data_IF_041780027211
#
_entry.id   IF_041780027211
#
_cell.length_a   1.000
_cell.length_b   1.000
_cell.length_c   1.000
_cell.angle_alpha   90.00
_cell.angle_beta   90.00
_cell.angle_gamma   90.00
#
_symmetry.space_group_name_H-M   'P 1'
#
loop_
_entity.id
_entity.type
_entity.pdbx_description
1 polymer ?
#
# COMPACT_ATOMS: atom_id res chain seq x y z
N UNK A 1 6.14 -21.53 2.55
CA UNK A 1 5.30 -21.94 3.93
C UNK A 1 4.76 -23.59 3.86
N UNK A 2 4.96 -23.93 5.40
CA UNK A 2 4.73 -25.27 5.82
C UNK A 2 2.92 -25.15 5.19
N UNK A 3 2.38 -24.61 5.31
CA UNK A 3 0.83 -24.01 4.83
C UNK A 3 -0.01 -22.63 4.27
N UNK A 4 -0.59 -22.90 3.29
CA UNK A 4 -0.95 -21.66 2.28
C UNK A 4 -2.26 -21.57 2.31
N UNK A 5 -3.26 -20.46 2.84
CA UNK A 5 -4.26 -20.64 2.49
C UNK A 5 -4.94 -19.78 1.47
N UNK A 6 -5.57 -19.29 0.69
CA UNK A 6 -6.49 -18.57 0.44
C UNK A 6 -7.58 -18.47 0.66
N UNK A 7 -8.20 -17.17 1.54
CA UNK A 7 -9.54 -16.76 2.53
C UNK A 7 -10.01 -15.76 0.92
N UNK A 8 -11.44 -16.42 0.88
CA UNK A 8 -12.05 -15.81 -0.21
C UNK A 8 -13.56 -14.86 0.45
N UNK A 9 -13.67 -14.75 1.65
CA UNK A 9 -14.47 -14.80 2.51
C UNK A 9 -14.27 -14.32 4.22
N UNK A 10 -15.16 -13.66 4.72
CA UNK A 10 -15.09 -13.50 5.98
C UNK A 10 -14.97 -14.75 7.13
N UNK A 11 -16.01 -15.90 6.72
CA UNK A 11 -16.12 -16.91 7.41
C UNK A 11 -14.53 -17.90 6.64
N UNK A 12 -14.60 -17.93 5.65
CA UNK A 12 -12.74 -18.25 5.49
C UNK A 12 -11.47 -18.11 6.18
N UNK A 13 -11.59 -16.15 6.21
CA UNK A 13 -10.65 -16.10 6.92
C UNK A 13 -10.61 -15.98 8.66
N UNK A 14 -11.62 -15.98 8.99
CA UNK A 14 -11.78 -16.60 10.53
C UNK A 14 -11.48 -18.19 10.72
N UNK A 15 -11.99 -18.99 10.02
CA UNK A 15 -11.96 -20.49 9.97
C UNK A 15 -10.43 -20.78 9.87
N UNK A 16 -9.32 -19.67 8.78
CA UNK A 16 -8.51 -20.22 8.90
C UNK A 16 -7.46 -19.73 9.45
N UNK A 17 -7.51 -18.75 9.71
CA UNK A 17 -6.80 -18.07 11.67
C UNK A 17 -6.93 -19.27 12.84
N UNK A 18 -8.19 -19.73 13.15
CA UNK A 18 -8.70 -20.34 14.13
C UNK A 18 -8.45 -21.74 14.11
N UNK A 19 -8.01 -22.44 12.37
CA UNK A 19 -6.85 -23.44 12.41
C UNK A 19 -5.87 -23.30 12.45
N UNK A 20 -5.20 -22.27 12.69
CA UNK A 20 -3.41 -21.82 12.67
C UNK A 20 -3.40 -21.99 13.83
N UNK A 21 -4.11 -22.04 14.88
CA UNK A 21 -4.10 -21.01 16.07
C UNK A 21 -2.35 -21.26 16.54
N UNK A 22 -2.37 -22.76 16.57
CA UNK A 22 -0.83 -23.50 17.71
C UNK A 22 0.38 -23.67 16.72
N UNK A 23 0.09 -22.39 15.06
CA UNK A 23 1.25 -22.02 14.82
C UNK A 23 1.61 -20.65 13.99
N UNK A 24 2.65 -20.12 13.79
CA UNK A 24 3.24 -19.03 13.39
C UNK A 24 1.94 -18.63 12.20
N UNK A 25 1.54 -17.73 12.05
CA UNK A 25 0.36 -16.90 11.18
C UNK A 25 0.88 -15.79 10.56
N UNK A 26 1.04 -15.59 9.30
CA UNK A 26 1.88 -14.54 8.12
C UNK A 26 0.52 -14.29 7.59
N UNK A 27 -0.25 -13.34 7.87
CA UNK A 27 -1.63 -12.95 6.99
C UNK A 27 -0.89 -11.95 6.06
N UNK A 28 -1.63 -12.29 4.55
CA UNK A 28 -0.76 -11.14 3.65
C UNK A 28 -1.85 -10.67 2.08
N UNK A 29 -1.63 -9.86 2.28
CA UNK A 29 -2.45 -9.07 0.63
C UNK A 29 -1.96 -9.64 -0.66
N UNK A 30 -1.32 -8.74 -1.43
CA UNK A 30 -0.81 -9.57 -2.95
C UNK A 30 0.57 -9.55 -2.44
N UNK A 31 0.79 -9.80 -1.24
CA UNK A 31 2.65 -10.22 -1.12
C UNK A 31 3.50 -9.30 -1.56
N UNK A 32 3.47 -7.76 -2.16
CA UNK A 32 4.25 -6.75 -2.40
C UNK A 32 5.02 -6.18 -1.44
N UNK A 33 4.91 -6.32 -0.33
CA UNK A 33 5.64 -5.64 0.70
C UNK A 33 6.32 -6.68 1.29
N UNK A 34 6.44 -7.91 1.46
CA UNK A 34 7.33 -8.40 1.58
C UNK A 34 8.79 -9.21 0.99
N UNK A 35 9.77 -9.93 2.06
CA UNK A 35 11.13 -9.82 1.63
C UNK A 35 10.98 -11.29 2.40
N UNK A 36 10.82 -12.73 1.54
CA UNK A 36 10.72 -13.62 2.31
C UNK A 36 12.23 -14.58 1.91
N UNK A 37 12.61 -14.62 3.13
CA UNK A 37 13.64 -15.61 3.13
C UNK A 37 14.26 -16.99 2.56
N UNK A 38 15.16 -17.56 2.23
CA UNK A 38 15.06 -18.68 0.91
C UNK A 38 14.62 -20.17 2.25
N UNK A 39 14.81 -20.17 3.36
CA UNK A 39 14.23 -20.85 4.24
C UNK A 39 12.42 -20.80 4.40
N UNK A 40 12.12 -19.88 3.73
CA UNK A 40 10.58 -19.75 4.04
C UNK A 40 9.93 -18.99 4.95
N UNK A 41 8.89 -20.01 5.10
CA UNK A 41 8.09 -19.48 6.49
C UNK A 41 7.53 -20.71 7.16
N UNK A 42 8.22 -20.82 7.97
CA UNK A 42 7.99 -22.10 9.40
C UNK A 42 6.13 -22.05 9.90
N UNK A 43 5.17 -21.69 9.05
CA UNK A 43 3.97 -21.68 9.49
C UNK A 43 3.24 -21.79 8.48
N UNK A 44 1.76 -21.05 8.84
CA UNK A 44 0.47 -21.28 8.04
C UNK A 44 0.94 -19.51 7.10
N UNK A 45 0.93 -19.57 6.12
CA UNK A 45 0.43 -18.53 5.51
C UNK A 45 -1.06 -18.43 4.76
N UNK A 46 -1.80 -17.00 5.33
CA UNK A 46 -2.99 -16.99 4.99
C UNK A 46 -3.63 -15.45 3.72
N UNK A 47 -3.45 -15.68 3.02
CA UNK A 47 -3.88 -14.52 1.67
C UNK A 47 -5.33 -14.25 1.41
N UNK A 48 -5.26 -12.93 2.04
CA UNK A 48 -6.68 -12.56 2.12
C UNK A 48 -6.72 -11.90 0.56
N UNK A 49 -7.93 -12.56 0.21
CA UNK A 49 -8.45 -12.88 -1.16
C UNK A 49 -9.88 -12.40 -1.49
N UNK A 50 -10.37 -11.77 -0.32
CA UNK A 50 -12.04 -11.44 -0.11
C UNK A 50 -12.50 -10.13 -1.49
N UNK A 51 -13.37 -10.73 -1.90
CA UNK A 51 -14.08 -9.52 -2.55
C UNK A 51 -15.14 -8.93 -2.51
N UNK A 52 -15.39 -7.97 -2.66
CA UNK A 52 -16.42 -7.02 -2.35
C UNK A 52 -16.30 -5.68 -2.58
N UNK A 53 -17.77 -5.57 -3.63
CA UNK A 53 -17.61 -4.01 -3.55
C UNK A 53 -19.49 -3.48 -2.93
N UNK A 54 -19.50 -2.90 -2.35
CA UNK A 54 -20.70 -1.83 -1.85
C UNK A 54 -20.73 -0.68 -2.06
N UNK A 55 -21.64 -0.22 -2.41
CA UNK A 55 -21.97 1.21 -3.16
C UNK A 55 -23.27 2.29 -2.35
N UNK A 56 -23.09 3.00 -1.17
CA UNK A 56 -23.59 4.19 -0.99
C UNK A 56 -23.91 5.33 -1.58
N UNK A 57 -24.56 5.39 -2.58
CA UNK A 57 -24.70 7.19 -3.06
C UNK A 57 -25.59 7.77 -3.00
N UNK A 58 -25.28 9.44 -2.40
CA UNK A 58 -25.99 10.18 -1.77
C UNK A 58 -25.60 11.69 -2.50
N UNK A 59 -26.39 12.27 -3.24
CA UNK A 59 -26.07 13.28 -3.89
C UNK A 59 -25.30 14.68 -3.37
N UNK A 60 -25.20 15.06 -2.02
CA UNK A 60 -24.93 15.61 -0.96
C UNK A 60 -23.44 15.28 -0.34
N UNK A 61 -23.78 13.76 0.31
CA UNK A 61 -22.37 13.34 0.86
C UNK A 61 -21.23 12.49 -0.19
N UNK A 62 -21.72 12.19 -1.32
CA UNK A 62 -20.83 11.52 -2.15
C UNK A 62 -21.09 10.38 -2.14
N UNK A 63 -20.13 9.27 -2.16
CA UNK A 63 -20.26 7.99 -2.65
C UNK A 63 -19.31 7.01 -0.69
N UNK A 64 -20.26 6.53 -0.27
CA UNK A 64 -19.86 5.58 0.74
C UNK A 64 -19.17 4.54 0.09
N UNK A 65 -18.16 3.65 0.28
CA UNK A 65 -17.89 2.45 -0.68
C UNK A 65 -17.28 1.40 0.33
N UNK A 66 -17.81 0.39 0.75
CA UNK A 66 -16.94 -0.49 1.32
C UNK A 66 -16.59 -2.23 0.62
N UNK A 67 -15.64 -2.06 1.27
CA UNK A 67 -14.56 -2.77 0.03
C UNK A 67 -14.19 -3.92 0.74
N UNK A 68 -13.88 -4.69 0.31
CA UNK A 68 -13.04 -6.13 0.69
C UNK A 68 -11.74 -5.84 0.70
N UNK A 69 -11.39 -6.68 1.99
CA UNK A 69 -9.61 -6.55 1.94
C UNK A 69 -8.69 -7.34 0.74
N UNK A 70 -9.59 -7.84 0.10
CA UNK A 70 -8.57 -8.85 -0.91
C UNK A 70 -8.55 -8.16 -2.32
N UNK A 71 -9.72 -6.75 -2.22
CA UNK A 71 -9.55 -6.21 -3.57
C UNK A 71 -8.15 -5.62 -4.41
N UNK A 72 -7.54 -5.61 -5.05
CA UNK A 72 -6.45 -5.14 -6.03
C UNK A 72 -6.84 -3.47 -5.75
N UNK A 73 -5.80 -3.10 -5.20
CA UNK A 73 -5.58 -1.49 -4.72
C UNK A 73 -5.82 -0.74 -5.99
N UNK A 74 -5.13 -0.85 -7.34
CA UNK A 74 -5.06 -0.07 -8.53
C UNK A 74 -6.22 -0.40 -9.04
N UNK A 75 -6.91 -0.95 -8.85
CA UNK A 75 -8.01 -1.78 -9.92
C UNK A 75 -9.37 -1.26 -9.15
N UNK A 76 -9.36 -1.28 -7.99
CA UNK A 76 -10.45 0.30 -6.91
C UNK A 76 -10.22 1.29 -7.21
N UNK A 77 -8.86 1.83 -7.07
CA UNK A 77 -8.68 3.45 -7.70
C UNK A 77 -9.47 3.63 -8.99
N UNK A 78 -9.12 2.82 -9.96
CA UNK A 78 -9.34 2.68 -11.17
C UNK A 78 -10.80 2.82 -11.83
N UNK A 79 -11.47 1.81 -10.61
CA UNK A 79 -12.81 2.32 -10.70
C UNK A 79 -13.26 3.23 -10.29
N UNK A 80 -13.05 3.81 -9.42
CA UNK A 80 -13.50 5.21 -8.41
C UNK A 80 -13.40 6.29 -9.58
N UNK A 81 -12.13 6.47 -10.39
CA UNK A 81 -12.15 7.46 -11.26
C UNK A 81 -13.03 7.07 -12.01
N UNK A 82 -13.13 5.62 -12.84
CA UNK A 82 -14.32 5.81 -13.81
C UNK A 82 -15.39 6.14 -13.83
N UNK A 83 -16.42 6.10 -11.84
CA UNK A 83 -17.62 6.34 -11.72
C UNK A 83 -17.58 7.35 -11.46
N UNK A 84 -16.54 8.55 -11.72
CA UNK A 84 -16.42 9.91 -10.95
C UNK A 84 -16.05 10.01 -9.65
N UNK A 85 -15.60 9.27 -9.19
CA UNK A 85 -15.32 9.64 -7.58
C UNK A 85 -14.25 9.85 -7.49
N UNK A 86 -13.85 10.96 -6.71
CA UNK A 86 -12.63 12.23 -6.59
C UNK A 86 -12.05 11.84 -5.30
N UNK A 87 -10.75 11.72 -5.10
CA UNK A 87 -9.97 11.18 -3.80
C UNK A 87 -8.74 10.66 -4.31
N UNK A 88 -9.21 9.15 -4.73
CA UNK A 88 -7.99 8.50 -4.81
C UNK A 88 -6.98 8.52 -5.74
N UNK A 89 -7.17 9.07 -6.54
CA UNK A 89 -6.17 9.02 -8.11
C UNK A 89 -5.46 9.69 -7.77
N UNK A 90 -4.78 10.43 -6.93
CA UNK A 90 -3.25 10.70 -6.58
C UNK A 90 -3.13 9.27 -5.96
N UNK A 91 -3.24 8.14 -5.46
CA UNK A 91 -2.36 7.03 -4.90
C UNK A 91 -2.85 5.68 -6.20
N UNK A 92 -2.58 6.20 -7.11
CA UNK A 92 -2.67 5.62 -8.47
C UNK A 92 -1.71 4.45 -8.55
N UNK A 93 -1.46 3.68 -9.40
CA UNK A 93 -0.51 2.33 -9.29
C UNK A 93 0.39 1.78 -7.68
N UNK A 94 -0.56 2.25 -6.47
CA UNK A 94 0.35 1.36 -5.82
C UNK A 94 0.31 0.32 -5.70
N UNK A 95 1.29 -0.64 -5.35
CA UNK A 95 0.71 -2.24 -5.33
C UNK A 95 0.22 -2.70 -4.27
N UNK A 96 -0.47 -3.73 -3.96
CA UNK A 96 -0.92 -4.31 -3.13
C UNK A 96 -2.43 -4.35 -3.19
N UNK A 97 -3.21 -4.81 -2.05
CA UNK A 97 -4.62 -4.89 -2.09
C UNK A 97 -5.23 -3.72 -0.75
N UNK A 98 -6.30 -3.79 -0.97
CA UNK A 98 -7.34 -2.21 -0.47
C UNK A 98 -6.99 -3.02 1.36
N UNK A 99 -7.07 -3.63 1.87
CA UNK A 99 -6.98 -4.33 3.25
C UNK A 99 -5.40 -4.10 3.72
N UNK A 100 -4.43 -3.93 2.98
CA UNK A 100 -3.23 -3.80 3.28
C UNK A 100 -3.01 -2.37 3.38
N UNK A 101 -3.58 -1.25 2.46
CA UNK A 101 -3.84 0.14 2.72
C UNK A 101 -3.70 0.78 3.56
N UNK A 102 -4.69 0.34 5.05
CA UNK A 102 -4.50 1.08 6.10
C UNK A 102 -3.62 0.63 7.06
N UNK A 103 -3.14 -0.49 7.18
CA UNK A 103 -2.00 -1.05 8.01
C UNK A 103 -0.54 0.03 8.03
N UNK A 104 -0.78 0.77 6.92
CA UNK A 104 0.77 1.48 6.68
C UNK A 104 0.29 2.97 6.32
N UNK A 105 -0.77 3.46 6.32
CA UNK A 105 -1.21 4.47 5.63
C UNK A 105 -0.72 4.75 4.52
N UNK A 106 -0.64 4.16 3.45
CA UNK A 106 -0.33 3.99 2.38
C UNK A 106 -0.40 5.83 2.04
N UNK A 107 0.52 6.37 1.19
CA UNK A 107 0.36 7.76 0.40
C UNK A 107 1.81 7.93 -0.33
N UNK A 108 0.91 9.08 -1.70
CA UNK A 108 2.03 9.10 -2.61
C UNK A 108 1.14 10.75 -3.08
N UNK A 109 1.95 11.65 -3.89
CA UNK A 109 2.08 12.74 -3.99
C UNK A 109 1.02 13.96 -3.28
N UNK A 110 1.37 13.64 -1.80
CA UNK A 110 0.80 14.54 -1.31
C UNK A 110 -0.40 14.36 -0.21
N UNK A 111 -1.06 13.24 -0.80
CA UNK A 111 -2.46 12.48 -0.03
C UNK A 111 -1.67 11.13 0.54
N UNK A 112 -2.98 11.01 1.75
CA UNK A 112 -2.22 9.63 2.36
C UNK A 112 -3.59 8.71 2.58
N UNK A 113 -4.27 7.68 2.32
CA UNK A 113 -5.56 6.87 2.19
C UNK A 113 -6.27 7.32 3.49
N UNK A 114 -5.44 7.36 5.10
CA UNK A 114 -6.34 8.32 6.10
C UNK A 114 -7.27 9.08 5.85
N UNK A 115 -7.06 10.15 4.60
CA UNK A 115 -7.82 11.40 4.35
C UNK A 115 -9.32 10.56 3.87
N UNK A 116 -9.42 9.45 3.29
CA UNK A 116 -10.50 9.09 2.81
C UNK A 116 -11.22 7.93 3.61
N UNK A 117 -10.56 6.92 4.63
CA UNK A 117 -10.80 6.14 5.15
C UNK A 117 -12.25 6.50 6.36
N UNK A 118 -13.24 6.10 6.23
CA UNK A 118 -14.40 6.32 7.47
C UNK A 118 -14.11 5.04 8.21
N UNK A 119 -13.92 3.83 8.61
CA UNK A 119 -14.37 2.48 9.04
C UNK A 119 -13.24 1.32 8.25
N UNK A 120 -12.69 0.92 9.10
CA UNK A 120 -11.85 -0.47 9.19
C UNK A 120 -12.06 -1.54 10.16
N UNK A 121 -12.69 -2.51 9.56
CA UNK A 121 -13.59 -3.92 10.02
C UNK A 121 -12.52 -5.01 9.92
N UNK A 122 -12.16 -5.46 11.01
CA UNK A 122 -11.42 -6.33 11.20
C UNK A 122 -11.79 -7.59 12.10
N UNK A 123 -11.25 -8.75 12.40
CA UNK A 123 -10.92 -9.63 13.27
C UNK A 123 -9.86 -9.72 13.77
N UNK A 124 -9.82 -9.36 15.31
CA UNK A 124 -9.17 -9.45 16.43
C UNK A 124 -8.76 -10.68 16.98
N UNK A 125 -7.51 -11.47 16.48
CA UNK A 125 -7.50 -12.85 16.84
C UNK A 125 -6.87 -12.88 18.78
N UNK A 126 -7.06 -11.91 19.12
CA UNK A 126 -7.03 -12.03 20.74
C UNK A 126 -8.29 -12.34 21.29
N UNK A 127 -9.49 -11.30 20.93
CA UNK A 127 -10.75 -11.85 21.50
C UNK A 127 -11.52 -12.79 20.36
N UNK A 128 -11.33 -12.98 19.49
CA UNK A 128 -12.02 -13.28 18.29
C UNK A 128 -12.91 -13.33 18.10
N UNK A 129 -13.44 -11.86 17.89
CA UNK A 129 -14.24 -10.98 17.54
C UNK A 129 -14.08 -10.11 15.88
N UNK A 130 -15.13 -9.93 15.54
CA UNK A 130 -15.26 -8.80 14.56
C UNK A 130 -14.98 -7.46 15.68
N UNK A 131 -14.50 -6.36 14.81
CA UNK A 131 -13.87 -5.18 15.49
C UNK A 131 -14.13 -4.26 14.52
N UNK A 132 -14.73 -3.13 14.32
CA UNK A 132 -14.85 -1.82 13.41
C UNK A 132 -14.12 -0.83 14.24
N UNK A 133 -13.32 -0.05 13.57
CA UNK A 133 -12.17 0.98 13.73
C UNK A 133 -12.53 2.17 13.11
N UNK A 134 -13.16 3.23 14.11
CA UNK A 134 -13.43 4.47 12.98
C UNK A 134 -11.95 5.27 12.41
N UNK A 135 -12.07 6.25 11.73
CA UNK A 135 -11.09 6.82 11.42
C UNK A 135 -10.01 6.93 12.49
N UNK A 136 -10.76 8.04 13.67
CA UNK A 136 -9.80 8.58 14.59
C UNK A 136 -9.07 6.84 15.51
N UNK A 137 -9.90 6.12 15.86
CA UNK A 137 -9.54 4.70 16.32
C UNK A 137 -7.77 3.91 15.97
N UNK A 138 -8.42 4.18 14.45
CA UNK A 138 -7.22 3.73 13.66
C UNK A 138 -6.16 4.42 14.02
N UNK A 139 -5.85 5.71 14.41
CA UNK A 139 -4.89 6.62 14.74
C UNK A 139 -3.18 6.64 13.59
N UNK A 140 -4.31 6.99 12.81
CA UNK A 140 -3.05 7.04 11.52
C UNK A 140 -2.32 7.85 11.84
N UNK A 141 -0.72 7.98 11.25
CA UNK A 141 0.02 8.87 11.08
C UNK A 141 0.83 8.83 10.02
N UNK A 142 1.91 9.49 9.72
CA UNK A 142 3.14 9.06 8.69
C UNK A 142 3.54 7.84 8.51
N UNK A 143 2.96 7.03 7.32
CA UNK A 143 3.47 5.47 7.41
C UNK A 143 3.33 4.66 8.63
N UNK A 144 1.89 5.29 9.72
CA UNK A 144 1.59 4.21 10.78
C UNK A 144 0.37 4.52 11.01
N UNK A 145 -0.26 3.11 11.65
CA UNK A 145 -1.38 2.75 12.55
C UNK A 145 -1.97 2.17 13.47
N UNK A 146 -2.80 1.70 14.06
CA UNK A 146 -3.29 1.79 15.17
C UNK A 146 -2.81 -0.04 14.59
N UNK A 147 -2.91 -0.51 13.80
CA UNK A 147 -3.02 -1.77 13.17
C UNK A 147 -1.11 -2.71 13.26
N UNK A 148 -0.68 -1.42 12.85
CA UNK A 148 0.95 -1.44 12.56
C UNK A 148 1.83 -1.37 14.00
N UNK A 149 1.33 -0.65 15.21
CA UNK A 149 1.43 -0.48 16.19
C UNK A 149 1.07 -1.76 17.04
N UNK A 150 0.16 -2.82 16.85
CA UNK A 150 -0.21 -3.78 17.33
C UNK A 150 -0.06 -5.12 16.40
N UNK A 151 1.13 -5.51 15.93
CA UNK A 151 1.18 -6.36 14.80
C UNK A 151 0.95 -7.93 15.34
N UNK A 152 0.02 -8.49 13.71
CA UNK A 152 0.08 -9.69 14.20
C UNK A 152 -1.88 -9.91 15.00
N UNK A 153 -2.30 -9.16 15.40
CA UNK A 153 -3.52 -8.83 16.23
C UNK A 153 -4.75 -8.49 15.52
N UNK A 154 -4.72 -7.77 14.86
CA UNK A 154 -5.68 -7.40 13.75
C UNK A 154 -5.57 -8.07 12.49
N UNK A 155 -6.59 -8.34 11.80
CA UNK A 155 -6.55 -8.94 10.31
C UNK A 155 -7.59 -7.83 9.86
N UNK A 156 -7.41 -7.32 8.63
CA UNK A 156 -8.31 -6.35 8.35
C UNK A 156 -9.36 -7.12 7.18
N UNK A 157 -10.54 -7.06 7.08
CA UNK A 157 -11.47 -7.55 6.30
C UNK A 157 -11.96 -7.10 5.75
N UNK A 158 -12.12 -5.40 5.50
CA UNK A 158 -13.44 -4.51 4.81
C UNK A 158 -12.77 -3.17 5.10
N UNK A 159 -12.74 -2.68 4.22
CA UNK A 159 -12.29 -0.92 4.28
C UNK A 159 -13.30 0.11 3.83
N UNK A 160 -13.82 0.56 4.69
CA UNK A 160 -14.82 1.36 4.10
C UNK A 160 -14.47 3.14 3.79
N UNK A 161 -14.69 3.86 2.39
CA UNK A 161 -13.68 5.02 2.21
C UNK A 161 -15.02 5.79 2.22
N UNK A 162 -15.12 7.25 2.33
CA UNK A 162 -15.89 8.08 1.69
C UNK A 162 -15.50 9.18 0.88
N UNK A 163 -16.03 9.27 -0.99
CA UNK A 163 -15.50 9.59 -1.69
C UNK A 163 -16.82 10.76 -1.85
N UNK A 164 -15.82 11.86 -2.92
CA UNK A 164 -16.39 13.35 -3.21
C UNK A 164 -17.08 12.82 -4.72
N UNK A 165 -18.18 12.95 -4.89
CA UNK A 165 -18.77 13.05 -6.58
C UNK A 165 -18.10 13.77 -7.25
N UNK A 166 -17.59 13.86 -8.10
CA UNK A 166 -16.95 15.37 -8.78
C UNK A 166 -15.88 14.74 -10.18
N UNK A 167 -15.39 15.50 -11.03
CA UNK A 167 -14.71 15.02 -12.13
C UNK A 167 -12.81 15.89 -11.89
N UNK A 168 -12.87 16.64 -10.61
CA UNK A 168 -11.62 17.52 -10.15
C UNK A 168 -10.97 16.47 -9.00
N UNK A 169 -9.59 16.52 -9.35
CA UNK A 169 -9.23 15.78 -8.03
C UNK A 169 -8.89 16.74 -6.57
N UNK A 170 -8.60 16.02 -6.00
CA UNK A 170 -7.83 17.21 -4.84
C UNK A 170 -7.13 18.01 -4.82
N UNK A 171 -7.09 19.26 -4.20
CA UNK A 171 -5.81 19.63 -4.30
C UNK A 171 -4.85 19.14 -4.97
N UNK A 172 -3.64 19.71 -5.82
CA UNK A 172 -2.64 18.49 -5.99
C UNK A 172 -1.78 19.67 -5.24
N UNK A 173 -1.40 19.06 -4.16
CA UNK A 173 0.14 19.82 -3.28
C UNK A 173 1.65 19.56 -3.65
N UNK A 174 1.50 18.38 -4.54
CA UNK A 174 2.97 18.17 -5.00
C UNK A 174 3.54 18.54 -5.96
N UNK A 175 4.34 19.34 -6.26
CA UNK A 175 5.03 20.12 -6.90
C UNK A 175 5.16 18.84 -8.34
N UNK A 176 6.09 18.16 -8.27
CA UNK A 176 6.66 17.16 -9.26
C UNK A 176 5.08 16.79 -9.98
N UNK A 177 3.76 16.48 -9.37
CA UNK A 177 2.78 16.15 -9.73
C UNK A 177 1.78 17.44 -10.64
N UNK A 178 1.58 18.42 -9.62
CA UNK A 178 1.60 19.83 -10.05
C UNK A 178 2.16 20.43 -11.94
N UNK A 179 3.81 20.21 -11.96
CA UNK A 179 4.51 20.23 -13.01
C UNK A 179 3.71 19.99 -14.61
N UNK A 180 3.71 18.54 -13.57
CA UNK A 180 3.42 17.20 -15.03
C UNK A 180 1.97 17.50 -15.91
N UNK A 181 0.77 18.44 -14.91
CA UNK A 181 -0.05 18.47 -15.26
C UNK A 181 -0.27 19.79 -15.15
N UNK A 182 0.91 20.70 -15.94
CA UNK A 182 0.91 22.25 -16.27
C UNK A 182 -0.01 22.84 -14.98
N UNK A 183 -0.30 22.81 -13.96
CA UNK A 183 -1.14 23.82 -13.06
C UNK A 183 -0.17 24.69 -11.96
N UNK A 184 -0.70 25.11 -10.93
CA UNK A 184 -0.30 25.85 -10.20
C UNK A 184 -0.32 24.39 -8.80
N UNK A 185 0.57 24.51 -7.53
CA UNK A 185 0.50 23.61 -6.83
C UNK A 185 -0.88 24.38 -6.05
N UNK A 186 -1.78 23.71 -5.65
CA UNK A 186 -2.61 23.85 -5.25
C UNK A 186 -3.96 24.32 -5.51
N UNK A 187 -3.75 24.10 -7.11
CA UNK A 187 -5.03 23.53 -8.10
C UNK A 187 -5.65 22.56 -8.00
N UNK A 188 -6.57 22.04 -8.74
CA UNK A 188 -7.38 20.67 -9.07
C UNK A 188 -7.11 20.42 -10.64
N UNK A 189 -7.15 19.18 -10.67
CA UNK A 189 -7.08 18.84 -12.30
C UNK A 189 -8.03 17.57 -12.67
N UNK A 190 -8.27 17.78 -13.92
CA UNK A 190 -9.47 16.51 -13.82
C UNK A 190 -9.10 14.91 -13.33
N UNK A 191 -9.82 14.54 -12.82
CA UNK A 191 -9.32 13.21 -11.61
C UNK A 191 -8.83 11.99 -13.07
N UNK A 192 -9.61 12.19 -14.18
CA UNK A 192 -8.76 11.17 -15.26
C UNK A 192 -7.08 11.43 -15.79
N UNK A 193 -6.77 12.51 -15.63
CA UNK A 193 -5.95 13.17 -16.33
C UNK A 193 -4.56 12.86 -14.95
N UNK A 194 -4.93 13.58 -13.91
CA UNK A 194 -4.42 13.28 -12.81
C UNK A 194 -3.92 11.77 -12.52
N UNK A 195 -4.67 10.71 -12.39
CA UNK A 195 -4.19 9.49 -12.73
C UNK A 195 -3.71 9.16 -13.51
N UNK A 196 -3.89 9.77 -14.89
CA UNK A 196 -2.66 9.20 -15.69
C UNK A 196 -1.21 9.88 -15.39
N UNK A 197 -1.46 10.96 -15.05
CA UNK A 197 -0.07 11.68 -14.91
C UNK A 197 0.55 11.07 -13.97
N UNK A 198 0.02 10.62 -12.97
CA UNK A 198 0.38 9.50 -11.53
C UNK A 198 1.35 8.54 -12.00
N UNK A 199 0.09 7.90 -13.24
CA UNK A 199 0.75 6.55 -13.68
C UNK A 199 1.98 6.68 -14.48
N UNK A 200 1.86 8.07 -15.14
CA UNK A 200 3.10 7.79 -16.09
C UNK A 200 4.64 8.19 -15.06
N UNK A 201 4.53 9.42 -14.12
CA UNK A 201 5.42 9.78 -13.01
C UNK A 201 6.04 8.50 -12.16
N UNK A 202 4.86 7.44 -11.94
CA UNK A 202 5.68 6.22 -11.36
C UNK A 202 6.25 5.40 -12.22
N UNK A 203 5.54 5.29 -13.68
CA UNK A 203 6.16 4.09 -14.64
C UNK A 203 7.54 5.06 -14.87
N UNK A 204 8.40 5.97 -15.12
CA UNK A 204 9.16 6.74 -15.36
C UNK A 204 10.16 6.67 -14.16
N UNK A 205 9.70 6.15 -12.84
CA UNK A 205 10.73 5.79 -11.90
C UNK A 205 10.89 4.01 -11.63
N UNK A 206 10.03 3.14 -12.53
CA UNK A 206 10.36 1.93 -12.15
C UNK A 206 9.46 1.36 -11.17
N UNK A 207 8.01 1.95 -10.30
CA UNK A 207 7.46 1.99 -9.56
C UNK A 207 6.03 1.07 -9.86
N UNK A 208 5.56 1.34 -11.42
CA UNK A 208 4.67 0.56 -11.65
C UNK A 208 5.56 -0.90 -12.31
N UNK A 209 4.64 -2.23 -11.70
CA UNK A 209 5.36 -3.17 -12.32
C UNK A 209 4.30 -3.30 -14.13
N UNK A 210 6.10 -3.81 -14.74
CA UNK A 210 5.99 -4.26 -16.00
C UNK A 210 6.54 -5.30 -16.03
N UNK A 211 6.26 -6.31 -16.55
CA UNK A 211 7.40 -8.13 -16.59
C UNK A 211 8.19 -7.81 -17.50
N UNK A 212 7.71 -6.71 -18.81
CA UNK A 212 8.49 -6.52 -19.87
C UNK A 212 10.38 -5.90 -19.44
N UNK A 213 9.83 -4.81 -18.07
CA UNK A 213 10.97 -4.00 -17.77
C UNK A 213 11.14 -4.39 -16.36
N UNK A 214 12.49 -4.71 -16.36
CA UNK A 214 13.32 -5.24 -15.11
C UNK A 214 13.93 -3.88 -14.15
N UNK A 215 13.63 -2.71 -14.50
CA UNK A 215 13.63 -1.87 -13.59
C UNK A 215 12.69 -1.91 -13.04
N UNK A 216 11.43 -2.10 -13.33
CA UNK A 216 9.97 -1.89 -12.53
C UNK A 216 10.37 -3.14 -11.36
N UNK A 217 11.06 -4.11 -11.62
CA UNK A 217 11.23 -5.03 -10.32
C UNK A 217 11.54 -4.49 -9.22
N UNK A 218 11.45 -3.39 -8.91
CA UNK A 218 11.73 -2.35 -7.54
C UNK A 218 11.23 -2.30 -6.26
N UNK A 219 11.71 -2.55 -5.29
CA UNK A 219 11.22 -2.25 -3.87
C UNK A 219 10.75 -1.11 -3.18
N UNK A 220 10.48 0.39 -4.33
CA UNK A 220 10.14 1.16 -4.08
C UNK A 220 11.23 2.17 -3.22
N UNK A 221 10.80 2.89 -2.01
CA UNK A 221 11.35 3.52 -1.34
C UNK A 221 11.24 2.15 -0.13
N UNK A 222 12.76 1.95 0.18
CA UNK A 222 12.58 1.03 1.12
C UNK A 222 12.94 1.23 2.58
N UNK A 223 13.86 2.51 2.67
CA UNK A 223 13.54 3.30 4.25
C UNK A 223 12.32 4.12 4.30
N UNK A 224 11.71 4.21 5.49
CA UNK A 224 10.94 5.23 5.24
C UNK A 224 11.55 6.57 6.29
N UNK A 225 11.39 7.54 6.07
CA UNK A 225 11.96 9.24 6.10
C UNK A 225 11.21 9.01 7.81
N UNK A 226 13.03 9.61 8.25
CA UNK A 226 12.96 9.25 10.09
C UNK A 226 11.89 10.98 10.24
N UNK A 227 11.13 10.35 11.47
CA UNK A 227 10.46 11.34 12.36
C UNK A 227 11.24 12.38 13.32
N UNK A 228 12.09 13.29 13.40
CA UNK A 228 12.99 14.18 14.23
C UNK A 228 11.79 15.32 14.69
N UNK A 229 12.71 15.38 16.24
CA UNK A 229 12.45 16.67 16.73
C UNK A 229 12.80 17.71 16.13
N UNK A 230 12.60 19.17 15.83
CA UNK A 230 12.80 20.56 15.63
C UNK A 230 14.51 21.06 15.82
N UNK A 231 14.94 20.37 17.01
CA UNK A 231 16.21 20.79 17.24
C UNK A 231 17.14 19.95 16.52
N UNK A 232 16.95 18.70 15.54
CA UNK A 232 17.45 17.77 15.12
C UNK A 232 17.36 18.23 13.56
N UNK A 233 16.46 18.63 13.39
CA UNK A 233 15.92 19.29 12.13
C UNK A 233 17.02 20.34 11.76
N UNK A 234 16.80 21.42 12.63
CA UNK A 234 17.62 22.50 12.79
C UNK A 234 19.62 22.03 12.43
N UNK A 235 20.07 21.14 12.68
CA UNK A 235 21.52 20.77 12.19
C UNK A 235 21.94 20.32 11.05
N UNK A 236 20.46 20.30 10.34
CA UNK A 236 20.50 18.97 9.15
C UNK A 236 20.95 20.30 7.88
N UNK A 237 21.61 19.80 6.61
CA UNK A 237 21.69 21.01 5.91
C UNK A 237 20.40 21.44 5.15
N UNK A 238 20.83 22.91 5.27
CA UNK A 238 19.70 24.07 4.79
C UNK A 238 18.56 22.92 2.87
N UNK A 239 19.71 22.41 2.36
CA UNK A 239 19.28 21.42 1.31
C UNK A 239 18.68 20.45 1.38
N UNK A 240 18.44 19.74 2.63
CA UNK A 240 18.28 18.54 3.16
C UNK A 240 16.23 18.75 3.09
N UNK A 241 15.57 17.89 2.35
CA UNK A 241 14.15 17.98 2.71
C UNK A 241 13.33 18.01 3.48
N UNK A 242 12.49 19.01 4.04
CA UNK A 242 11.59 18.69 5.38
C UNK A 242 10.22 18.79 5.39
N UNK A 243 9.23 17.86 5.90
CA UNK A 243 8.27 18.16 6.03
C UNK A 243 7.57 17.95 7.07
N UNK A 244 7.30 19.11 7.11
CA UNK A 244 6.58 19.60 9.04
C UNK A 244 5.35 18.77 9.05
N UNK A 245 5.01 17.95 10.39
CA UNK A 245 4.01 17.19 10.98
C UNK A 245 3.12 17.84 11.51
N UNK A 246 1.31 17.60 11.64
CA UNK A 246 0.60 18.62 12.16
C UNK A 246 1.10 18.65 13.71
N UNK A 247 1.63 17.52 14.51
CA UNK A 247 2.32 17.70 15.71
C UNK A 247 3.79 18.07 16.32
N UNK A 248 4.18 19.11 15.49
CA UNK A 248 5.53 20.00 14.99
C UNK A 248 6.46 19.34 15.29
N UNK A 249 6.44 17.77 14.75
CA UNK A 249 7.31 17.22 14.11
C UNK A 249 7.70 16.86 12.68
N UNK A 250 9.04 16.85 12.41
CA UNK A 250 9.21 17.05 10.88
C UNK A 250 10.07 15.86 10.46
N UNK A 251 9.34 15.17 9.62
CA UNK A 251 10.29 14.31 8.74
C UNK A 251 11.17 14.52 8.04
N UNK A 252 11.94 13.54 7.89
CA UNK A 252 13.18 14.17 7.05
C UNK A 252 13.42 12.92 6.08
N UNK A 253 13.30 13.55 4.58
CA UNK A 253 13.61 12.47 3.44
C UNK A 253 15.32 12.28 3.63
N UNK A 254 16.18 11.36 3.31
CA UNK A 254 17.14 10.66 3.40
C UNK A 254 17.34 11.80 1.42
N UNK A 255 18.31 12.48 1.31
CA UNK A 255 18.65 12.86 -0.27
C UNK A 255 18.48 11.34 -0.82
N UNK A 256 18.01 11.05 -1.58
CA UNK A 256 17.71 9.99 -2.31
C UNK A 256 19.23 10.24 -3.55
N UNK A 257 19.96 9.51 -3.37
CA UNK A 257 20.81 9.71 -4.21
C UNK A 257 20.51 8.94 -5.65
N UNK A 258 20.25 10.12 -6.51
CA UNK A 258 19.45 9.36 -8.28
C UNK A 258 20.90 8.72 -8.54
N UNK A 259 20.55 7.48 -9.06
CA UNK A 259 21.53 7.09 -9.17
C UNK A 259 20.95 7.61 -11.62
N UNK A 260 22.01 7.92 -11.73
CA UNK A 260 21.44 8.14 -13.43
C UNK A 260 20.99 6.74 -13.73
N UNK A 261 20.34 6.57 -14.63
CA UNK A 261 19.62 5.63 -15.66
C UNK A 261 20.76 5.11 -16.05
N UNK A 262 21.19 3.27 -15.37
CA UNK A 262 22.55 2.58 -16.44
C UNK A 262 24.10 2.96 -15.44
N UNK A 263 23.95 3.62 -14.35
CA UNK A 263 25.23 3.36 -13.42
C UNK A 263 25.27 2.68 -12.63
N UNK A 264 25.10 1.32 -12.80
CA UNK A 264 26.01 0.37 -11.37
C UNK A 264 26.60 0.47 -10.41
N UNK A 265 26.67 1.02 -9.28
CA UNK A 265 27.27 1.14 -8.19
C UNK A 265 28.58 0.02 -8.45
N UNK A 266 29.42 0.26 -8.98
CA UNK A 266 30.92 -0.40 -8.60
C UNK A 266 31.21 0.05 -7.30
N UNK A 267 31.31 -1.03 -6.66
CA UNK A 267 31.82 -0.66 -5.10
C UNK A 267 32.72 -0.24 -4.66
N UNK A 268 32.59 1.30 -3.77
CA UNK A 268 33.32 1.30 -2.60
C UNK A 268 32.65 1.74 -1.19
N UNK A 269 33.26 0.25 -0.48
CA UNK A 269 32.45 -0.25 0.48
C UNK A 269 32.62 0.48 1.90
N UNK A 270 30.90 0.45 2.58
CA UNK A 270 31.41 0.91 4.09
C UNK A 270 30.75 -0.83 4.30
N UNK A 271 32.24 -1.36 4.78
CA UNK A 271 32.07 -2.37 5.39
C UNK A 271 30.70 -2.58 6.52
N UNK A 272 29.65 -3.13 6.09
CA UNK A 272 28.78 -3.75 7.10
C UNK A 272 28.51 -4.79 6.87
N UNK A 273 28.02 -5.93 7.45
CA UNK A 273 28.15 -7.40 7.15
C UNK A 273 27.57 -7.58 6.10
N UNK A 274 28.06 -8.65 5.17
CA UNK A 274 28.24 -8.78 3.67
C UNK A 274 26.76 -9.54 3.33
N UNK A 275 25.95 -8.57 2.86
CA UNK A 275 24.63 -9.29 2.14
C UNK A 275 25.53 -9.80 0.87
N UNK A 276 25.47 -10.87 0.77
CA UNK A 276 25.62 -11.33 -0.36
C UNK A 276 24.73 -11.09 -1.56
N UNK A 277 24.85 -10.73 -3.27
CA UNK A 277 24.41 -10.18 -4.07
C UNK A 277 22.73 -11.18 -3.94
N UNK A 278 21.49 -10.89 -3.88
CA UNK A 278 20.69 -11.49 -4.08
C UNK A 278 20.39 -12.16 -5.18
N UNK A 279 20.13 -13.53 -4.87
CA UNK A 279 19.56 -14.68 -6.28
C UNK A 279 18.51 -14.03 -6.27
N UNK A 280 18.42 -14.30 -7.63
CA UNK A 280 17.61 -13.40 -8.75
C UNK A 280 16.05 -13.81 -8.17
N UNK A 281 15.60 -13.08 -7.77
CA UNK A 281 13.97 -12.67 -7.03
C UNK A 281 12.82 -13.69 -8.11
N UNK A 282 12.63 -14.82 -8.30
CA UNK A 282 11.25 -15.76 -9.60
C UNK A 282 10.40 -14.74 -9.07
N UNK A 283 9.31 -14.62 -9.94
CA UNK A 283 8.24 -14.16 -9.82
C UNK A 283 7.00 -15.09 -9.62
N UNK A 284 6.69 -14.57 -8.26
CA UNK A 284 5.62 -15.31 -7.77
C UNK A 284 4.35 -16.13 -8.71
N UNK A 285 4.40 -15.20 -9.72
CA UNK A 285 3.09 -16.00 -10.94
C UNK A 285 3.21 -17.23 -11.47
N UNK A 286 4.12 -18.41 -11.24
CA UNK A 286 3.70 -19.57 -11.76
C UNK A 286 3.45 -20.47 -10.64
N UNK A 287 2.19 -20.61 -9.87
CA UNK A 287 1.72 -21.38 -9.27
C UNK A 287 0.26 -21.40 -10.46
N UNK A 288 -0.02 -21.25 -11.18
CA UNK A 288 -1.36 -21.89 -12.13
C UNK A 288 -0.99 -23.39 -11.72
N UNK A 289 -2.20 -23.80 -11.03
CA UNK A 289 -2.06 -25.31 -11.05
C UNK A 289 -2.33 -26.46 -11.97
N UNK A 290 -1.46 -27.20 -12.06
CA UNK A 290 -1.56 -27.95 -13.14
C UNK A 290 -3.21 -28.90 -12.61
N UNK A 291 -3.92 -28.43 -13.38
CA UNK A 291 -5.34 -29.41 -13.63
C UNK A 291 -4.60 -30.70 -14.15
N UNK A 292 -4.33 -31.91 -12.86
CA UNK A 292 -4.60 -33.28 -13.65
C UNK A 292 -6.04 -33.99 -14.12
N UNK A 293 -6.27 -34.20 -15.54
CA UNK A 293 -6.78 -34.99 -16.21
C UNK A 293 -6.60 -36.30 -15.18
N UNK A 294 -7.79 -37.00 -14.82
CA UNK A 294 -8.14 -38.28 -14.71
C UNK A 294 -9.08 -38.31 -15.36
N UNK A 295 -9.67 -38.57 -16.82
CA UNK A 295 -10.60 -39.48 -17.57
C UNK A 295 -9.73 -40.93 -16.98
N UNK A 296 -11.07 -41.55 -16.78
CA UNK A 296 -11.22 -42.99 -16.99
C UNK A 296 -10.07 -44.57 -16.33
N UNK A 297 -10.04 -44.95 -15.75
CA UNK A 297 -10.57 -46.47 -15.73
C UNK A 297 -11.38 -46.77 -14.60
#
# INVERSE_FOLDING_TARGET
>A
AKKFVDAHNEKEIVAAIEAAADSPILIIGGGTNILVADGGFDGTVIRITNKSLEAEIDACSGATLSIGAGENWDDFVKSTVARGFAGLETLSGIPGTVGASPIQNIGAYGHEVSEFITRVRTYDRQTKEIKTFTNEQCEFSYRNSYFKAHPGRYVVIEVQFQLRMGIESTPITYAELANKLEIAVGERAPVVATRKAVLELRAAKGMLLNPSDRDSWSAGSFFTNPIIDVATAAKLPKEAPRWPQADGRIPQARPQRRFPPGQRSEGEGVAGPSLRPAAKLRPLHRYQGRRQERQAL
#
